data_IF_750740450271
#
_entry.id   IF_750740450271
#
_cell.length_a   1.000
_cell.length_b   1.000
_cell.length_c   1.000
_cell.angle_alpha   90.00
_cell.angle_beta   90.00
_cell.angle_gamma   90.00
#
_symmetry.space_group_name_H-M   'P 1'
#
loop_
_entity.id
_entity.type
_entity.pdbx_description
1 polymer ?
#
# COMPACT_ATOMS: atom_id res chain seq x y z
N UNK A 1 -8.59 -33.65 16.04
CA UNK A 1 -9.41 -32.86 15.24
C UNK A 1 -10.55 -32.35 16.32
N UNK A 2 -11.26 -32.90 17.19
CA UNK A 2 -12.13 -32.31 17.92
C UNK A 2 -11.67 -31.25 19.27
N UNK A 3 -10.49 -31.28 19.63
CA UNK A 3 -9.48 -30.84 20.76
C UNK A 3 -9.20 -29.62 19.81
N UNK A 4 -8.49 -29.71 18.77
CA UNK A 4 -8.00 -28.64 17.86
C UNK A 4 -9.43 -27.67 17.46
N UNK A 5 -10.46 -28.36 17.08
CA UNK A 5 -11.90 -27.35 17.14
C UNK A 5 -11.99 -26.63 18.43
N UNK A 6 -11.89 -27.17 19.68
CA UNK A 6 -11.85 -26.85 20.76
C UNK A 6 -11.45 -25.20 21.15
N UNK A 7 -10.04 -25.38 20.37
CA UNK A 7 -9.34 -24.40 21.51
C UNK A 7 -9.37 -23.42 19.86
N UNK A 8 -9.47 -23.49 18.90
CA UNK A 8 -10.06 -22.63 17.93
C UNK A 8 -10.82 -21.66 18.32
N UNK A 9 -11.97 -22.49 18.77
CA UNK A 9 -13.24 -21.59 19.31
C UNK A 9 -13.13 -21.08 20.59
N UNK A 10 -12.28 -20.95 21.11
CA UNK A 10 -11.54 -20.24 22.09
C UNK A 10 -10.77 -18.89 21.34
N UNK A 11 -10.23 -19.08 20.30
CA UNK A 11 -9.72 -17.56 19.84
C UNK A 11 -10.19 -16.99 18.81
N UNK A 12 -11.36 -17.51 18.29
CA UNK A 12 -12.27 -16.36 17.06
C UNK A 12 -12.82 -15.50 17.91
N UNK A 13 -13.17 -15.58 18.91
CA UNK A 13 -14.01 -14.16 19.36
C UNK A 13 -12.79 -12.91 19.61
N UNK A 14 -11.19 -13.12 20.01
CA UNK A 14 -10.27 -12.73 20.12
C UNK A 14 -10.12 -12.35 18.77
N UNK A 15 -9.77 -12.42 18.16
CA UNK A 15 -9.64 -12.71 16.33
C UNK A 15 -10.92 -11.77 15.97
N UNK A 16 -12.11 -11.97 15.93
CA UNK A 16 -12.75 -10.56 15.66
C UNK A 16 -12.94 -9.67 16.55
N UNK A 17 -12.39 -9.46 18.34
CA UNK A 17 -12.48 -7.93 18.78
C UNK A 17 -11.20 -7.49 18.30
N UNK A 18 -10.04 -7.79 17.80
CA UNK A 18 -8.87 -7.50 16.68
C UNK A 18 -9.51 -6.92 15.69
N UNK A 19 -10.36 -7.17 15.15
CA UNK A 19 -10.61 -7.02 13.66
C UNK A 19 -11.11 -5.96 13.83
N UNK A 20 -12.38 -6.31 15.04
CA UNK A 20 -13.24 -5.06 15.08
C UNK A 20 -12.48 -3.70 15.78
N UNK A 21 -11.54 -4.13 16.16
CA UNK A 21 -10.34 -2.88 16.85
C UNK A 21 -9.91 -1.62 15.94
N UNK A 22 -9.26 -2.79 14.89
CA UNK A 22 -8.31 -2.38 13.47
C UNK A 22 -9.50 -0.87 13.07
N UNK A 23 -10.83 -0.69 12.78
CA UNK A 23 -11.36 -0.25 12.56
C UNK A 23 -11.54 0.96 13.77
N UNK A 24 -12.20 0.85 14.36
CA UNK A 24 -10.99 1.92 15.62
C UNK A 24 -10.62 2.74 15.47
N UNK A 25 -9.23 2.13 15.00
CA UNK A 25 -7.74 2.78 14.55
C UNK A 25 -7.93 3.46 13.43
N UNK A 26 -8.95 3.20 12.37
CA UNK A 26 -8.55 3.12 10.80
C UNK A 26 -9.51 4.96 10.98
N UNK A 27 -10.57 4.71 12.11
CA UNK A 27 -11.70 5.86 12.10
C UNK A 27 -11.04 6.69 12.74
N UNK A 28 -10.20 6.71 14.01
CA UNK A 28 -9.26 8.05 14.41
C UNK A 28 -8.07 8.53 13.75
N UNK A 29 -7.92 7.73 12.73
CA UNK A 29 -6.67 8.15 11.83
C UNK A 29 -7.60 9.12 10.60
N UNK A 30 -8.55 8.86 10.02
CA UNK A 30 -9.25 9.46 8.97
C UNK A 30 -9.45 10.61 10.13
N UNK A 31 -9.97 10.68 11.01
CA UNK A 31 -9.87 12.47 11.79
C UNK A 31 -8.92 12.95 12.09
N UNK A 32 -7.81 12.27 11.90
CA UNK A 32 -6.74 12.92 12.28
C UNK A 32 -6.51 13.47 10.63
N UNK A 33 -6.17 12.18 9.76
CA UNK A 33 -6.14 13.17 8.76
C UNK A 33 -7.13 14.76 7.95
N UNK A 34 -8.06 14.52 8.45
CA UNK A 34 -9.40 15.35 7.55
C UNK A 34 -8.95 16.54 9.03
N UNK A 35 -8.69 16.35 10.11
CA UNK A 35 -8.06 17.76 10.77
C UNK A 35 -7.16 18.53 10.00
N UNK A 36 -6.23 17.59 9.82
CA UNK A 36 -4.59 18.38 9.35
C UNK A 36 -5.10 18.82 7.78
N UNK A 37 -6.24 18.26 6.68
CA UNK A 37 -6.55 19.34 5.78
C UNK A 37 -7.01 20.32 5.88
N UNK A 38 -8.01 20.34 7.30
CA UNK A 38 -8.79 21.77 7.46
C UNK A 38 -7.70 22.29 8.38
N UNK A 39 -6.48 22.29 8.62
CA UNK A 39 -5.39 23.19 9.05
C UNK A 39 -5.27 24.02 8.16
N UNK A 40 -4.35 22.90 6.94
CA UNK A 40 -3.94 23.21 5.68
C UNK A 40 -5.17 24.43 4.54
N UNK A 41 -6.01 24.07 4.72
CA UNK A 41 -7.32 24.90 4.47
C UNK A 41 -7.24 26.33 4.93
N UNK A 42 -7.12 26.76 5.86
CA UNK A 42 -6.81 27.76 7.39
C UNK A 42 -5.96 28.48 6.54
N UNK A 43 -4.62 27.86 6.68
CA UNK A 43 -3.07 28.08 6.48
C UNK A 43 -3.25 28.87 4.99
N UNK A 44 -3.79 28.31 4.22
CA UNK A 44 -3.83 29.08 2.46
C UNK A 44 -4.37 29.70 2.93
N UNK A 45 -5.63 30.54 3.32
CA UNK A 45 -6.69 30.88 3.61
C UNK A 45 -6.08 32.66 4.11
N UNK A 46 -5.45 32.22 5.14
CA UNK A 46 -4.49 33.09 6.08
C UNK A 46 -3.51 33.89 4.81
N UNK A 47 -2.47 32.53 4.52
CA UNK A 47 -1.69 33.44 3.35
C UNK A 47 -2.28 33.96 2.28
N UNK A 48 -3.39 33.60 1.62
CA UNK A 48 -4.00 34.28 0.87
C UNK A 48 -4.24 36.16 1.12
N UNK A 49 -5.08 35.98 2.28
CA UNK A 49 -5.50 37.20 3.13
C UNK A 49 -3.79 38.13 3.21
N UNK A 50 -2.89 37.94 3.67
CA UNK A 50 -1.71 38.55 3.76
C UNK A 50 -1.77 39.21 2.60
N UNK A 51 -1.27 38.12 1.43
CA UNK A 51 -0.91 38.59 -0.08
C UNK A 51 -1.56 40.08 -0.56
N UNK A 52 -2.82 39.73 0.02
CA UNK A 52 -4.00 40.89 -0.49
C UNK A 52 -3.97 42.03 0.55
N UNK A 53 -3.26 41.97 1.49
CA UNK A 53 -2.60 43.23 2.95
C UNK A 53 -1.71 43.88 1.63
N UNK A 54 -0.76 42.96 1.30
CA UNK A 54 0.13 43.45 0.81
C UNK A 54 0.61 44.00 -0.48
N UNK A 55 -0.35 43.83 -1.64
CA UNK A 55 -0.86 43.98 -2.72
C UNK A 55 -1.85 46.03 -2.25
N UNK A 56 -2.80 45.36 -1.62
CA UNK A 56 -3.79 46.72 -0.89
C UNK A 56 -2.40 47.74 -0.73
N UNK A 57 -1.44 47.44 -0.15
CA UNK A 57 -0.29 48.42 1.00
C UNK A 57 0.39 49.31 -0.13
N UNK A 58 0.85 48.39 -1.44
CA UNK A 58 1.01 48.78 -2.35
C UNK A 58 0.44 49.79 -3.07
N UNK A 59 -0.70 48.98 -3.43
CA UNK A 59 -1.78 50.46 -3.76
C UNK A 59 -1.69 51.58 -3.51
N UNK A 60 -2.09 51.55 -2.04
CA UNK A 60 -2.11 52.87 -0.96
C UNK A 60 -1.13 53.74 -1.09
N UNK A 61 0.30 53.08 -1.01
CA UNK A 61 1.49 53.52 -1.94
C UNK A 61 1.55 54.50 -2.90
N UNK A 62 1.45 53.92 -3.86
CA UNK A 62 1.32 54.32 -5.48
C UNK A 62 0.38 56.00 -5.24
N UNK A 63 -1.29 54.94 -4.65
CA UNK A 63 -2.12 56.43 -4.61
C UNK A 63 -1.89 57.42 -4.01
N UNK A 64 -1.03 57.43 -3.09
CA UNK A 64 -0.56 58.26 -1.88
C UNK A 64 0.78 59.41 -2.95
N UNK A 65 1.58 58.19 -3.63
CA UNK A 65 2.35 59.16 -4.49
C UNK A 65 1.43 60.06 -6.02
N UNK A 66 0.36 59.40 -5.97
CA UNK A 66 -0.20 60.49 -7.32
C UNK A 66 -0.98 61.38 -6.58
N UNK A 67 -1.44 61.28 -5.27
CA UNK A 67 -2.39 61.83 -4.91
C UNK A 67 -1.15 63.03 -4.06
N UNK A 68 0.25 62.74 -4.42
CA UNK A 68 1.01 64.43 -3.50
C UNK A 68 0.46 65.38 -3.80
N UNK A 69 0.26 66.28 -2.34
CA UNK A 69 -0.27 67.42 -2.04
C UNK A 69 0.96 68.52 -2.83
N UNK A 70 1.57 68.04 -2.34
CA UNK A 70 2.94 68.90 -2.48
C UNK A 70 3.30 69.77 -3.97
N UNK A 71 3.47 68.85 -4.92
CA UNK A 71 3.75 69.11 -6.24
C UNK A 71 2.44 69.42 -6.95
N UNK A 72 1.52 69.53 -6.19
CA UNK A 72 0.14 70.16 -6.85
C UNK A 72 -0.10 71.73 -6.38
N UNK A 73 0.38 71.50 -4.97
CA UNK A 73 0.45 73.37 -4.20
C UNK A 73 1.50 73.64 -4.73
N UNK A 74 2.76 73.14 -4.86
CA UNK A 74 4.06 73.81 -5.56
C UNK A 74 3.32 74.20 -6.87
N UNK A 75 2.57 73.39 -8.11
CA UNK A 75 2.25 73.83 -9.35
C UNK A 75 1.09 75.02 -9.11
N UNK A 76 0.45 74.78 -8.01
CA UNK A 76 -0.92 76.29 -8.02
C UNK A 76 -0.31 77.54 -7.19
N UNK A 77 0.94 77.07 -6.51
CA UNK A 77 1.55 78.56 -6.10
C UNK A 77 2.53 78.82 -7.35
N UNK A 78 2.74 78.16 -8.14
CA UNK A 78 4.12 78.11 -8.88
C UNK A 78 2.94 79.45 -10.37
N UNK A 79 1.32 78.83 -10.47
CA UNK A 79 1.30 79.65 -11.14
C UNK A 79 0.06 80.41 -11.02
N UNK A 80 0.32 80.73 -9.83
CA UNK A 80 -0.15 81.97 -9.52
C UNK A 80 1.06 83.18 -9.02
N UNK A 81 1.60 82.51 -8.94
CA UNK A 81 2.58 83.43 -8.92
C UNK A 81 3.10 84.36 -10.38
N UNK A 82 3.33 83.08 -11.05
CA UNK A 82 3.43 83.49 -12.68
C UNK A 82 2.41 83.67 -13.37
N UNK A 83 1.67 85.38 -12.94
CA UNK A 83 0.58 85.73 -14.10
C UNK A 83 0.95 85.54 -15.54
N UNK A 84 0.20 84.72 -16.51
CA UNK A 84 -0.11 84.78 -18.13
C UNK A 84 0.12 86.33 -18.53
N UNK A 85 1.08 86.37 -19.18
CA UNK A 85 1.03 87.77 -19.68
C UNK A 85 -0.20 88.19 -21.20
N UNK A 86 -0.95 86.99 -21.49
CA UNK A 86 -2.28 87.27 -22.11
C UNK A 86 -3.02 86.68 -21.76
N UNK A 87 -4.24 86.88 -21.57
CA UNK A 87 -5.39 86.46 -20.62
C UNK A 87 -6.81 86.64 -22.00
N UNK A 88 -7.28 85.72 -22.04
CA UNK A 88 -8.39 85.58 -23.20
C UNK A 88 -9.41 84.63 -22.51
N UNK A 89 -10.69 84.54 -22.74
CA UNK A 89 -11.78 83.64 -22.31
C UNK A 89 -12.04 82.72 -22.64
N UNK A 90 -10.97 82.19 -23.52
CA UNK A 90 -10.49 80.37 -23.37
C UNK A 90 -9.60 80.31 -22.57
N UNK A 91 -8.45 80.92 -22.41
CA UNK A 91 -7.09 80.83 -20.96
C UNK A 91 -7.83 80.68 -19.61
N UNK A 92 -8.77 81.28 -19.55
CA UNK A 92 -9.57 81.67 -18.26
C UNK A 92 -10.56 79.95 -17.70
N UNK A 93 -11.48 79.90 -18.99
CA UNK A 93 -12.25 78.68 -19.07
C UNK A 93 -11.34 77.48 -19.10
N UNK A 94 -10.15 77.50 -19.02
CA UNK A 94 -9.15 76.20 -19.57
C UNK A 94 -8.86 76.27 -17.93
N UNK A 95 -8.44 77.00 -17.24
CA UNK A 95 -7.87 77.50 -15.71
C UNK A 95 -8.72 76.93 -15.17
N UNK A 96 -9.51 77.31 -14.92
CA UNK A 96 -10.90 76.65 -14.28
C UNK A 96 -11.31 75.34 -14.22
N UNK A 97 -11.51 74.88 -15.66
CA UNK A 97 -11.53 73.47 -15.94
C UNK A 97 -10.55 72.56 -15.72
N UNK A 98 -9.36 73.00 -15.63
CA UNK A 98 -7.97 72.15 -14.88
C UNK A 98 -8.07 72.16 -13.05
N UNK A 99 -8.48 73.04 -12.48
CA UNK A 99 -8.81 73.39 -11.03
C UNK A 99 -9.78 72.64 -10.60
N UNK A 100 -10.86 72.55 -11.46
CA UNK A 100 -11.96 71.52 -11.10
C UNK A 100 -11.53 70.51 -11.24
N UNK A 101 -11.20 69.98 -12.27
CA UNK A 101 -10.92 68.49 -12.86
C UNK A 101 -9.94 67.78 -11.22
N UNK A 102 -8.39 68.87 -11.18
CA UNK A 102 -7.64 68.50 -9.94
C UNK A 102 -8.34 68.35 -9.14
N UNK A 103 -9.46 69.45 -8.40
CA UNK A 103 -10.25 68.93 -6.97
C UNK A 103 -10.97 67.68 -7.44
N UNK A 104 -11.69 67.61 -7.69
CA UNK A 104 -12.08 65.56 -8.57
C UNK A 104 -11.13 64.76 -8.24
N UNK A 105 -10.51 65.19 -8.55
CA UNK A 105 -9.31 63.61 -8.66
C UNK A 105 -8.97 63.56 -7.70
N UNK A 106 -8.53 64.97 -6.75
CA UNK A 106 -8.05 65.11 -5.23
C UNK A 106 -9.64 63.70 -4.15
N UNK A 107 -10.24 64.40 -4.57
CA UNK A 107 -11.38 64.01 -3.90
C UNK A 107 -11.45 62.68 -4.15
N UNK A 108 -11.47 62.14 -5.32
CA UNK A 108 -11.83 60.77 -5.62
C UNK A 108 -10.45 59.73 -5.03
N UNK A 109 -8.94 60.32 -5.20
CA UNK A 109 -8.03 59.76 -4.79
C UNK A 109 -8.29 58.97 -3.06
N UNK A 110 -8.63 60.70 -2.52
CA UNK A 110 -8.75 60.62 -1.14
C UNK A 110 -9.78 59.22 -0.39
N UNK A 111 -11.01 59.40 -1.31
CA UNK A 111 -12.53 58.63 -1.17
C UNK A 111 -11.70 57.13 -1.67
N UNK A 112 -10.78 56.68 -2.53
CA UNK A 112 -10.46 55.55 -2.76
C UNK A 112 -9.08 55.50 -1.63
N UNK A 113 -8.42 55.85 -1.07
CA UNK A 113 -7.48 55.65 0.01
C UNK A 113 -8.27 55.00 1.56
N UNK A 114 -9.04 55.75 1.66
CA UNK A 114 -10.16 55.80 2.58
C UNK A 114 -11.04 54.13 2.72
N UNK A 115 -11.57 53.63 1.51
CA UNK A 115 -11.79 52.94 1.04
C UNK A 115 -11.13 51.59 1.02
N UNK A 116 -9.51 51.84 0.18
CA UNK A 116 -8.87 50.58 0.81
C UNK A 116 -8.30 50.52 1.97
N UNK A 117 -8.05 51.85 3.05
CA UNK A 117 -7.75 51.49 4.39
C UNK A 117 -9.04 51.06 4.94
N UNK A 118 -10.39 50.86 4.67
CA UNK A 118 -11.61 49.84 5.56
C UNK A 118 -11.02 48.61 4.93
N UNK A 119 -11.09 48.43 3.82
CA UNK A 119 -10.46 47.01 3.35
C UNK A 119 -9.70 46.02 4.02
N UNK A 120 -8.50 46.75 4.02
CA UNK A 120 -7.54 46.32 4.69
C UNK A 120 -7.47 45.92 6.41
N UNK A 121 -8.35 46.88 6.86
CA UNK A 121 -8.47 46.80 8.27
C UNK A 121 -9.93 45.70 8.34
N UNK A 122 -10.54 45.14 7.50
CA UNK A 122 -11.72 44.25 7.40
C UNK A 122 -10.64 42.73 7.67
N UNK A 123 -9.51 43.26 6.44
CA UNK A 123 -8.74 41.74 6.13
C UNK A 123 -8.29 41.83 7.36
N UNK A 124 -7.55 42.37 8.34
CA UNK A 124 -6.50 42.02 9.42
C UNK A 124 -7.44 41.54 10.41
N UNK A 125 -8.73 41.74 10.28
CA UNK A 125 -9.59 41.16 11.44
C UNK A 125 -10.06 39.88 11.14
N UNK A 126 -10.29 39.36 9.57
CA UNK A 126 -10.70 37.91 9.27
C UNK A 126 -9.22 37.59 9.81
N UNK A 127 -8.39 37.75 9.29
CA UNK A 127 -7.02 36.97 9.56
C UNK A 127 -6.76 36.65 10.67
N UNK A 128 -7.01 37.56 11.76
CA UNK A 128 -6.64 37.19 13.32
C UNK A 128 -7.92 36.12 13.72
N UNK A 129 -9.21 35.88 12.78
CA UNK A 129 -10.24 35.33 13.22
C UNK A 129 -9.68 34.00 13.14
N UNK A 130 -9.16 33.92 11.99
CA UNK A 130 -8.81 32.74 10.93
C UNK A 130 -7.33 32.02 11.83
N UNK A 131 -6.56 33.08 12.46
CA UNK A 131 -5.58 32.76 12.94
C UNK A 131 -5.51 31.81 14.50
N UNK A 132 -7.01 31.89 15.04
CA UNK A 132 -7.78 31.65 16.15
C UNK A 132 -8.40 30.49 15.88
N UNK A 133 -9.02 30.30 14.81
CA UNK A 133 -9.49 29.43 14.44
C UNK A 133 -8.24 27.95 13.97
N UNK A 134 -7.09 28.61 13.29
CA UNK A 134 -5.91 27.88 13.38
C UNK A 134 -5.47 27.15 14.71
N UNK A 135 -5.51 28.33 15.83
CA UNK A 135 -4.75 27.73 17.17
C UNK A 135 -6.19 26.60 17.64
N UNK A 136 -7.05 27.02 17.21
CA UNK A 136 -8.22 25.81 17.52
C UNK A 136 -8.34 24.36 17.41
N UNK A 137 -8.20 24.61 16.13
CA UNK A 137 -7.67 23.15 14.85
C UNK A 137 -6.32 22.57 15.37
N UNK A 138 -5.31 23.03 15.73
CA UNK A 138 -4.01 22.55 16.45
C UNK A 138 -4.23 22.16 17.69
N UNK A 139 -5.44 22.60 18.59
CA UNK A 139 -5.17 21.96 19.78
C UNK A 139 -6.20 21.08 19.56
N UNK A 140 -7.61 21.02 18.88
CA UNK A 140 -8.44 19.67 18.60
C UNK A 140 -7.21 18.40 17.94
N UNK A 141 -6.30 18.62 17.25
CA UNK A 141 -5.38 17.75 16.25
C UNK A 141 -4.59 17.41 17.53
N UNK A 142 -4.43 17.61 18.97
CA UNK A 142 -3.53 17.51 19.64
C UNK A 142 -4.01 15.93 20.50
N UNK A 143 -5.48 16.47 20.28
CA UNK A 143 -6.15 15.64 21.20
C UNK A 143 -6.69 14.42 20.02
N UNK A 144 -6.59 14.70 18.95
CA UNK A 144 -7.23 13.10 18.40
C UNK A 144 -5.93 12.83 18.00
N UNK A 145 -4.82 13.28 17.98
CA UNK A 145 -3.37 12.18 17.83
C UNK A 145 -3.20 11.37 19.17
N UNK A 146 -3.65 11.55 20.29
CA UNK A 146 -3.56 11.59 21.68
C UNK A 146 -4.19 10.06 22.00
N UNK A 147 -5.46 10.31 20.83
CA UNK A 147 -6.28 9.31 21.23
C UNK A 147 -6.30 8.28 20.44
N UNK A 148 -5.52 8.63 19.25
CA UNK A 148 -5.06 7.58 17.98
C UNK A 148 -3.57 7.06 18.59
N UNK A 149 -2.50 7.56 18.86
CA UNK A 149 -1.89 6.96 19.75
C UNK A 149 -1.88 6.19 20.63
N UNK A 150 -2.71 6.18 21.26
CA UNK A 150 -3.71 4.92 22.44
C UNK A 150 -4.32 3.73 21.97
N UNK A 151 -4.80 4.69 20.56
CA UNK A 151 -5.58 3.25 19.94
C UNK A 151 -4.68 2.40 19.31
N UNK A 152 -3.44 2.55 18.72
CA UNK A 152 -2.86 2.41 18.19
C UNK A 152 -2.06 1.05 19.41
N UNK A 153 -1.49 1.66 20.46
CA UNK A 153 -0.91 0.76 21.60
C UNK A 153 -2.25 -0.13 21.98
N UNK A 154 -3.12 -0.05 22.21
CA UNK A 154 -4.45 -1.16 22.55
C UNK A 154 -4.36 -2.07 21.11
N UNK A 155 -4.27 -1.66 19.76
CA UNK A 155 -4.34 -2.53 19.10
C UNK A 155 -3.19 -3.38 18.76
N UNK A 156 -1.80 -3.18 19.26
CA UNK A 156 -0.43 -3.74 18.98
C UNK A 156 -0.77 -4.25 20.48
N UNK A 157 -1.29 -4.20 21.69
CA UNK A 157 -1.74 -5.01 22.51
C UNK A 157 -2.86 -6.53 22.50
N UNK A 158 -3.62 -5.95 21.37
CA UNK A 158 -4.64 -6.74 21.21
C UNK A 158 -3.67 -7.93 19.93
N UNK A 159 -3.45 -7.69 19.19
CA UNK A 159 -2.28 -8.32 18.33
C UNK A 159 -1.40 -9.04 18.66
N UNK A 160 -0.42 -8.58 19.59
CA UNK A 160 0.46 -9.21 20.44
C UNK A 160 -0.33 -10.74 20.97
N UNK A 161 -1.18 -10.23 21.82
CA UNK A 161 -2.45 -11.48 22.40
C UNK A 161 -2.99 -13.00 21.25
N UNK A 162 -3.14 -11.88 20.18
CA UNK A 162 -3.58 -12.98 19.01
C UNK A 162 -2.69 -13.73 18.64
N UNK A 163 -1.33 -13.29 18.67
CA UNK A 163 0.19 -13.69 18.30
C UNK A 163 0.16 -14.72 18.65
N UNK A 164 0.13 -15.13 20.05
CA UNK A 164 0.57 -15.80 21.40
C UNK A 164 -0.40 -17.34 21.09
N UNK A 165 -2.11 -16.64 20.99
CA UNK A 165 -2.59 -17.27 20.82
C UNK A 165 -2.70 -18.21 19.54
N UNK A 166 -2.45 -17.67 18.60
CA UNK A 166 -2.48 -18.40 17.35
C UNK A 166 -0.72 -18.81 17.35
N UNK A 167 0.19 -18.76 18.05
CA UNK A 167 1.33 -19.72 18.05
C UNK A 167 1.16 -21.03 18.72
N UNK A 168 0.22 -21.20 19.77
CA UNK A 168 -0.40 -22.48 20.38
C UNK A 168 -1.17 -23.37 19.11
N UNK A 169 -2.27 -22.77 18.52
CA UNK A 169 -3.09 -22.89 17.63
C UNK A 169 -2.06 -23.76 16.41
N UNK A 170 -0.94 -22.86 16.24
CA UNK A 170 0.28 -23.14 14.75
C UNK A 170 0.71 -24.28 14.95
N UNK A 171 1.15 -24.46 16.56
CA UNK A 171 1.96 -25.44 17.30
C UNK A 171 1.55 -27.18 17.22
N UNK A 172 -0.18 -26.83 17.19
CA UNK A 172 -0.98 -27.95 17.61
C UNK A 172 -1.31 -28.33 16.27
N UNK A 173 -1.33 -27.67 15.17
CA UNK A 173 -1.71 -28.29 14.07
C UNK A 173 -0.13 -28.46 13.13
N UNK A 174 0.80 -28.22 13.45
CA UNK A 174 2.15 -28.62 12.93
C UNK A 174 2.47 -29.65 13.11
N UNK A 175 2.31 -30.51 14.02
CA UNK A 175 2.08 -31.93 14.96
C UNK A 175 1.32 -33.05 14.46
N UNK A 176 -0.16 -32.37 13.50
CA UNK A 176 -1.36 -32.93 13.83
C UNK A 176 -0.88 -34.62 13.53
N UNK A 177 -0.10 -34.55 12.13
CA UNK A 177 0.08 -35.57 10.94
C UNK A 177 1.33 -36.08 11.89
N UNK A 178 1.88 -36.20 12.79
CA UNK A 178 2.90 -36.90 13.84
C UNK A 178 2.74 -38.22 13.82
N UNK A 179 3.78 -39.15 13.16
CA UNK A 179 3.34 -40.95 13.97
C UNK A 179 2.56 -41.15 12.83
N UNK A 180 1.85 -40.52 11.90
CA UNK A 180 0.56 -41.07 11.32
C UNK A 180 1.09 -41.78 9.91
N UNK A 181 0.92 -43.03 9.86
CA UNK A 181 1.26 -44.25 8.80
C UNK A 181 0.25 -44.10 8.06
N UNK A 182 0.92 -44.41 6.48
CA UNK A 182 -0.17 -44.34 5.35
C UNK A 182 -0.14 -45.68 4.75
N UNK A 183 -1.10 -46.25 3.35
CA UNK A 183 -0.81 -47.34 2.75
C UNK A 183 0.04 -46.91 1.71
N UNK A 184 1.19 -45.95 1.72
CA UNK A 184 1.70 -45.82 0.57
C UNK A 184 3.26 -46.10 0.96
N UNK A 185 3.77 -47.54 0.47
CA UNK A 185 5.05 -47.91 0.67
C UNK A 185 5.98 -46.51 0.95
N UNK A 186 6.41 -45.67 0.16
CA UNK A 186 7.49 -44.93 0.14
C UNK A 186 7.36 -43.71 0.67
N UNK A 187 6.06 -42.95 1.22
CA UNK A 187 5.72 -41.88 2.56
C UNK A 187 6.00 -42.92 3.49
N UNK A 188 5.76 -44.43 4.46
CA UNK A 188 6.56 -44.50 5.13
C UNK A 188 7.54 -45.12 5.54
N UNK A 189 8.51 -45.13 4.78
CA UNK A 189 10.12 -45.19 4.51
C UNK A 189 10.73 -43.63 4.74
N UNK A 190 10.26 -42.41 3.84
CA UNK A 190 10.48 -41.71 4.35
C UNK A 190 10.32 -41.15 5.15
N UNK A 191 9.11 -41.38 6.40
CA UNK A 191 8.60 -41.21 7.81
C UNK A 191 9.46 -41.26 8.84
N UNK A 192 10.15 -42.79 8.40
CA UNK A 192 10.96 -43.75 8.91
C UNK A 192 11.93 -42.65 9.66
N UNK A 193 12.70 -41.98 8.78
CA UNK A 193 13.98 -41.18 8.80
C UNK A 193 13.29 -39.98 9.57
N UNK A 194 12.34 -39.73 10.19
CA UNK A 194 11.77 -38.43 10.74
C UNK A 194 11.88 -38.61 12.24
N UNK A 195 12.04 -37.87 12.88
CA UNK A 195 12.60 -37.84 14.42
C UNK A 195 11.59 -37.44 15.08
N UNK A 196 10.60 -36.59 14.26
CA UNK A 196 9.19 -36.22 15.04
C UNK A 196 8.10 -36.47 14.17
N UNK A 197 7.93 -37.81 13.40
CA UNK A 197 7.23 -38.84 12.64
C UNK A 197 6.28 -37.91 11.52
N UNK A 198 6.77 -36.82 11.30
CA UNK A 198 6.26 -36.14 9.94
C UNK A 198 5.53 -35.16 10.50
N UNK A 199 6.17 -33.91 11.30
CA UNK A 199 5.52 -32.46 11.52
C UNK A 199 5.99 -31.31 10.37
N UNK A 200 5.22 -30.73 9.95
CA UNK A 200 5.25 -29.77 8.72
C UNK A 200 6.30 -29.01 8.64
N UNK A 201 7.15 -28.67 9.60
CA UNK A 201 8.67 -28.43 8.89
C UNK A 201 9.42 -29.67 8.61
N UNK A 202 9.17 -31.28 8.85
CA UNK A 202 9.51 -32.24 8.39
C UNK A 202 8.99 -32.34 7.13
N UNK A 203 7.96 -32.47 7.26
CA UNK A 203 7.49 -32.37 5.59
C UNK A 203 7.85 -31.85 4.85
N UNK A 204 8.08 -30.41 5.00
CA UNK A 204 8.89 -29.29 4.11
C UNK A 204 10.04 -29.48 3.78
N UNK A 205 10.71 -30.30 4.41
CA UNK A 205 12.67 -30.60 4.59
C UNK A 205 11.74 -31.80 3.36
N UNK A 206 11.61 -32.56 3.72
CA UNK A 206 11.46 -34.29 3.12
C UNK A 206 10.71 -34.02 1.52
N UNK A 207 9.86 -32.82 1.01
CA UNK A 207 9.62 -32.39 -0.13
C UNK A 207 10.63 -32.02 -1.13
N UNK A 208 11.72 -31.18 -0.43
CA UNK A 208 12.69 -31.22 -1.21
C UNK A 208 13.39 -32.20 -1.83
N UNK A 209 13.58 -33.22 -1.07
CA UNK A 209 14.46 -34.42 -1.21
C UNK A 209 13.42 -35.24 -2.23
N UNK A 210 12.22 -35.17 -1.76
CA UNK A 210 11.25 -36.67 -2.82
C UNK A 210 11.33 -35.84 -4.08
N UNK A 211 10.81 -34.31 -4.40
CA UNK A 211 10.96 -33.93 -5.35
C UNK A 211 12.34 -34.09 -6.54
N UNK A 212 13.52 -34.46 -6.03
CA UNK A 212 14.99 -34.59 -6.76
C UNK A 212 14.96 -36.61 -6.82
N UNK A 213 14.27 -37.54 -5.99
CA UNK A 213 13.66 -38.65 -6.52
C UNK A 213 12.61 -38.66 -7.32
N UNK A 214 11.84 -38.58 -7.50
CA UNK A 214 10.50 -38.07 -8.53
C UNK A 214 11.60 -37.75 -9.62
N UNK A 215 12.09 -36.50 -10.03
CA UNK A 215 12.57 -36.37 -11.30
C UNK A 215 13.59 -37.14 -11.74
N UNK A 216 13.89 -38.10 -10.65
CA UNK A 216 15.21 -39.05 -11.02
C UNK A 216 14.46 -40.59 -11.90
N UNK A 217 13.44 -40.45 -11.16
CA UNK A 217 12.43 -41.83 -11.33
C UNK A 217 11.84 -41.31 -12.86
N UNK A 218 11.63 -39.91 -13.19
CA UNK A 218 11.18 -39.55 -14.24
C UNK A 218 11.83 -39.41 -15.56
N UNK A 219 13.32 -39.17 -15.18
CA UNK A 219 14.18 -39.28 -16.07
C UNK A 219 14.46 -41.06 -16.47
N UNK A 220 14.84 -41.84 -15.64
CA UNK A 220 14.96 -43.42 -15.58
C UNK A 220 13.75 -43.86 -16.50
N UNK A 221 12.67 -43.81 -16.53
CA UNK A 221 11.71 -43.81 -17.29
C UNK A 221 11.69 -43.49 -18.42
N UNK A 222 11.85 -42.17 -19.18
CA UNK A 222 12.31 -41.62 -20.22
C UNK A 222 13.08 -42.16 -20.89
N UNK A 223 14.48 -42.60 -20.32
CA UNK A 223 15.43 -43.22 -20.66
C UNK A 223 15.16 -44.64 -21.33
N UNK A 224 14.49 -45.34 -20.45
CA UNK A 224 13.97 -46.69 -20.53
C UNK A 224 12.84 -46.91 -21.89
N UNK A 225 11.95 -45.97 -21.93
CA UNK A 225 11.04 -45.96 -22.65
C UNK A 225 11.11 -45.24 -24.40
N UNK A 226 12.35 -43.98 -24.12
CA UNK A 226 13.21 -44.08 -25.20
C UNK A 226 13.47 -45.14 -25.78
N UNK A 227 14.59 -46.13 -25.42
CA UNK A 227 15.26 -46.83 -25.66
C UNK A 227 14.11 -48.01 -26.54
N UNK A 228 13.27 -48.46 -25.39
CA UNK A 228 12.01 -49.43 -25.86
C UNK A 228 11.37 -48.87 -27.38
N UNK A 229 10.85 -48.00 -27.34
CA UNK A 229 9.87 -47.22 -28.17
C UNK A 229 10.38 -47.46 -29.53
N UNK A 230 12.31 -47.39 -29.97
CA UNK A 230 11.46 -47.69 -31.76
C UNK A 230 12.07 -49.51 -31.87
N UNK A 231 12.03 -50.50 -30.89
CA UNK A 231 12.22 -51.71 -30.55
C UNK A 231 10.71 -52.45 -30.70
N UNK A 232 9.72 -51.38 -30.25
CA UNK A 232 8.38 -51.63 -30.16
C UNK A 232 7.59 -51.71 -31.23
N UNK A 233 7.96 -50.13 -31.97
CA UNK A 233 7.63 -49.94 -32.95
C UNK A 233 7.80 -50.69 -34.43
N UNK A 234 9.32 -50.80 -34.31
CA UNK A 234 9.85 -51.80 -35.50
C UNK A 234 9.45 -53.30 -35.44
N UNK A 235 9.21 -53.72 -34.59
CA UNK A 235 8.32 -55.54 -33.96
C UNK A 235 7.01 -54.81 -34.56
N UNK A 236 6.47 -54.35 -34.26
CA UNK A 236 4.94 -53.56 -34.47
C UNK A 236 4.41 -53.53 -35.65
N UNK A 237 5.37 -52.98 -36.66
CA UNK A 237 5.39 -52.48 -37.70
C UNK A 237 5.56 -53.68 -38.88
N UNK A 238 6.87 -54.80 -38.70
CA UNK A 238 6.72 -56.20 -39.19
C UNK A 238 5.54 -56.77 -38.87
N UNK A 239 5.01 -56.98 -37.92
CA UNK A 239 3.60 -57.80 -37.78
C UNK A 239 2.49 -57.10 -38.46
N UNK A 240 2.47 -55.92 -38.68
CA UNK A 240 1.14 -54.83 -39.20
C UNK A 240 1.88 -55.49 -40.81
N UNK A 241 2.88 -55.42 -41.35
CA UNK A 241 2.88 -55.20 -42.78
C UNK A 241 3.57 -56.75 -43.50
N UNK A 242 3.41 -57.79 -42.29
CA UNK A 242 3.77 -58.89 -42.74
C UNK A 242 5.04 -59.21 -43.44
N UNK A 243 6.03 -58.33 -43.42
CA UNK A 243 7.43 -58.48 -43.80
C UNK A 243 8.33 -58.29 -42.33
N UNK A 244 9.30 -59.53 -42.57
CA UNK A 244 10.10 -59.60 -41.30
C UNK A 244 11.77 -59.26 -41.84
N UNK A 245 12.06 -58.13 -41.75
CA UNK A 245 13.72 -57.91 -41.79
C UNK A 245 14.66 -58.83 -41.05
N UNK A 246 15.93 -58.98 -41.53
CA UNK A 246 16.57 -60.12 -40.73
C UNK A 246 17.06 -59.37 -39.74
N UNK A 247 16.94 -57.62 -38.77
CA UNK A 247 17.37 -57.58 -37.73
C UNK A 247 15.91 -57.79 -36.82
N UNK A 248 14.52 -58.57 -37.49
CA UNK A 248 13.71 -58.50 -36.52
C UNK A 248 13.79 -59.53 -35.23
N UNK A 249 14.65 -60.67 -35.30
CA UNK A 249 14.73 -61.31 -34.36
C UNK A 249 15.44 -60.97 -33.00
N UNK A 250 16.32 -59.73 -33.42
CA UNK A 250 17.24 -58.90 -32.21
C UNK A 250 16.46 -57.96 -32.19
N UNK A 251 15.51 -57.06 -32.79
CA UNK A 251 14.58 -55.83 -32.25
C UNK A 251 13.86 -56.38 -31.05
N UNK A 252 12.98 -57.94 -31.32
CA UNK A 252 12.13 -58.51 -30.97
C UNK A 252 13.00 -59.37 -29.16
N UNK A 253 13.83 -59.24 -29.54
CA UNK A 253 14.69 -60.00 -28.48
C UNK A 253 15.11 -58.64 -27.46
N UNK A 254 15.24 -57.36 -28.32
CA UNK A 254 15.49 -56.34 -26.82
C UNK A 254 14.29 -55.93 -26.70
N UNK A 255 12.96 -55.72 -27.41
CA UNK A 255 11.90 -55.27 -26.80
C UNK A 255 11.46 -56.34 -25.61
N UNK A 256 11.66 -57.73 -25.84
CA UNK A 256 11.17 -58.44 -24.95
C UNK A 256 11.85 -58.16 -23.23
N UNK A 257 13.33 -57.83 -23.60
CA UNK A 257 14.30 -57.36 -22.47
C UNK A 257 13.52 -56.34 -21.89
N UNK A 258 13.62 -55.42 -22.71
CA UNK A 258 12.99 -53.79 -22.19
C UNK A 258 12.23 -53.67 -21.43
N UNK A 259 11.05 -54.65 -22.21
CA UNK A 259 9.40 -54.07 -21.97
C UNK A 259 8.67 -54.34 -20.08
N UNK A 260 9.63 -55.51 -19.69
CA UNK A 260 9.13 -55.63 -18.07
C UNK A 260 10.31 -54.45 -16.95
N UNK A 261 11.47 -53.84 -17.81
CA UNK A 261 11.78 -52.90 -17.15
C UNK A 261 11.36 -51.33 -17.33
N UNK A 262 10.75 -51.16 -18.65
CA UNK A 262 9.87 -50.17 -18.70
C UNK A 262 8.68 -50.16 -18.21
N UNK A 263 8.29 -51.37 -17.77
CA UNK A 263 6.73 -51.41 -16.77
C UNK A 263 7.07 -51.62 -15.30
N UNK A 264 8.39 -51.74 -15.01
CA UNK A 264 8.58 -51.96 -13.41
C UNK A 264 9.05 -50.06 -13.32
N UNK A 265 9.98 -49.51 -14.15
CA UNK A 265 10.57 -48.09 -14.13
C UNK A 265 9.01 -46.87 -14.04
N UNK A 266 7.69 -47.41 -14.58
CA UNK A 266 6.75 -46.51 -14.72
C UNK A 266 5.67 -46.70 -13.48
N UNK A 267 5.54 -48.08 -12.70
CA UNK A 267 5.14 -48.44 -11.85
C UNK A 267 6.08 -47.62 -10.72
N UNK A 268 7.44 -47.51 -10.45
CA UNK A 268 7.86 -47.18 -9.38
C UNK A 268 8.17 -45.18 -9.62
N UNK A 269 7.58 -44.94 -10.74
CA UNK A 269 7.73 -43.55 -11.16
C UNK A 269 6.42 -43.06 -10.77
N UNK A 270 5.17 -43.79 -10.51
CA UNK A 270 3.72 -43.72 -10.23
C UNK A 270 3.80 -43.69 -9.00
N UNK A 271 4.09 -44.87 -8.10
CA UNK A 271 4.48 -44.87 -6.92
C UNK A 271 5.08 -43.99 -6.06
N UNK A 272 6.10 -43.07 -6.50
CA UNK A 272 7.07 -41.89 -5.91
C UNK A 272 5.89 -40.45 -5.88
N UNK A 273 5.40 -40.41 -7.21
CA UNK A 273 4.53 -39.02 -7.53
C UNK A 273 3.35 -39.21 -6.89
N UNK A 274 2.87 -40.66 -6.77
CA UNK A 274 1.52 -40.51 -5.42
C UNK A 274 2.15 -40.48 -3.87
N UNK A 275 2.86 -40.71 -3.59
CA UNK A 275 3.72 -40.60 -2.43
C UNK A 275 3.67 -39.07 -2.17
N UNK A 276 4.63 -38.59 -3.19
CA UNK A 276 5.09 -37.09 -3.05
C UNK A 276 3.57 -35.98 -2.98
N UNK A 277 2.70 -36.70 -3.47
CA UNK A 277 1.36 -35.93 -3.83
C UNK A 277 0.78 -35.81 -1.84
N UNK A 278 0.90 -37.21 -1.80
CA UNK A 278 0.75 -37.15 -0.61
C UNK A 278 1.34 -36.21 0.99
N UNK A 279 2.37 -36.10 0.79
CA UNK A 279 2.88 -34.98 1.44
C UNK A 279 2.63 -33.59 1.09
N UNK A 280 2.35 -33.00 -0.43
CA UNK A 280 1.79 -32.12 -0.43
C UNK A 280 0.39 -31.80 -0.33
N UNK A 281 -0.14 -32.89 -0.41
CA UNK A 281 -1.98 -32.36 0.59
C UNK A 281 -2.07 -32.30 1.30
N UNK A 282 -1.09 -33.09 2.50
CA UNK A 282 -0.92 -32.72 4.05
C UNK A 282 -0.41 -31.47 4.07
N UNK A 283 0.97 -30.84 3.82
CA UNK A 283 1.34 -29.37 4.09
C UNK A 283 0.25 -28.96 3.94
N UNK A 284 -0.10 -28.83 2.28
CA UNK A 284 -1.53 -27.50 2.07
C UNK A 284 -2.37 -27.42 2.76
N UNK A 285 -3.02 -28.64 3.65
CA UNK A 285 -4.00 -29.14 4.16
C UNK A 285 -3.68 -28.09 5.52
N UNK A 286 -2.39 -28.62 6.12
CA UNK A 286 -2.32 -27.87 7.44
C UNK A 286 -2.01 -26.11 7.39
N UNK A 287 -1.69 -25.92 5.91
CA UNK A 287 -1.45 -24.71 6.02
C UNK A 287 -3.14 -23.77 5.92
N UNK A 288 -3.72 -24.53 5.47
CA UNK A 288 -5.03 -23.83 5.11
C UNK A 288 -5.65 -23.79 6.30
N UNK A 289 -5.02 -24.47 7.30
CA UNK A 289 -5.97 -24.40 8.90
C UNK A 289 -5.46 -23.32 9.93
N UNK A 290 -3.76 -22.92 9.10
CA UNK A 290 -3.07 -22.40 10.09
C UNK A 290 -2.99 -21.03 9.33
N UNK A 291 -3.00 -20.91 8.46
CA UNK A 291 -3.05 -19.38 7.98
C UNK A 291 -3.88 -18.26 7.66
N UNK A 292 -5.28 -18.64 7.92
CA UNK A 292 -6.59 -17.90 7.98
C UNK A 292 -6.62 -17.80 9.51
N UNK A 293 -6.35 -18.07 9.91
CA UNK A 293 -6.09 -17.48 11.66
C UNK A 293 -5.10 -16.43 11.55
N UNK A 294 -4.00 -16.24 10.97
CA UNK A 294 -3.20 -15.64 11.69
C UNK A 294 -3.88 -13.92 11.44
N UNK A 295 -3.54 -13.42 12.78
CA UNK A 295 -4.03 -11.86 12.96
C UNK A 295 -3.63 -10.92 11.39
N UNK A 296 -2.20 -11.43 10.86
CA UNK A 296 -2.14 -10.24 9.64
C UNK A 296 -3.24 -10.76 8.71
N UNK A 297 -3.90 -11.92 8.40
CA UNK A 297 -4.90 -11.97 7.52
C UNK A 297 -6.29 -10.94 7.73
N UNK A 298 -6.57 -10.71 8.24
CA UNK A 298 -7.47 -9.77 8.79
C UNK A 298 -6.76 -7.82 8.54
N UNK A 299 -5.98 -8.09 8.69
CA UNK A 299 -5.10 -6.35 8.56
C UNK A 299 -5.02 -6.66 6.72
N UNK A 300 -4.33 -7.79 6.50
CA UNK A 300 -4.31 -7.39 4.86
C UNK A 300 -5.55 -7.50 4.16
N UNK A 301 -7.20 -8.30 4.67
CA UNK A 301 -8.18 -7.80 4.08
C UNK A 301 -8.35 -6.72 4.22
N UNK A 302 -8.33 -5.87 5.41
CA UNK A 302 -9.07 -4.20 5.94
C UNK A 302 -7.96 -3.09 4.67
N UNK A 303 -6.56 -3.75 4.42
CA UNK A 303 -5.63 -3.00 3.82
C UNK A 303 -6.40 -3.00 2.17
N UNK A 304 -6.58 -4.11 2.25
CA UNK A 304 -7.63 -4.53 0.82
C UNK A 304 -8.47 -3.87 0.42
N UNK A 305 -9.47 -3.60 0.87
CA UNK A 305 -10.77 -2.86 1.51
C UNK A 305 -10.12 -1.27 1.45
N UNK A 306 -9.43 -0.70 1.57
CA UNK A 306 -8.84 0.87 1.86
C UNK A 306 -8.48 1.28 0.50
N UNK A 307 -7.26 0.19 0.25
CA UNK A 307 -6.53 0.82 -1.15
C UNK A 307 -7.11 0.68 -2.50
N UNK A 308 -8.42 0.68 -2.84
CA UNK A 308 -9.18 0.64 -3.69
C UNK A 308 -8.90 1.90 -4.68
N UNK A 309 -8.64 3.26 -4.12
CA UNK A 309 -8.19 4.11 -4.52
C UNK A 309 -7.05 4.59 -4.60
N UNK A 310 -6.43 4.66 -3.79
CA UNK A 310 -5.01 4.79 -3.28
C UNK A 310 -4.34 4.11 -2.36
N UNK A 311 -2.88 4.27 -2.45
CA UNK A 311 -2.07 3.30 -1.40
C UNK A 311 -2.01 3.95 -0.23
N UNK A 312 -2.99 2.90 0.96
CA UNK A 312 -2.95 3.02 2.16
C UNK A 312 -1.86 2.88 2.90
N UNK A 313 -1.71 3.68 4.06
CA UNK A 313 -0.40 3.60 4.29
C UNK A 313 -0.77 3.24 6.03
N UNK A 314 -0.04 1.84 6.26
CA UNK A 314 -0.88 0.40 7.33
C UNK A 314 0.01 0.84 8.58
N UNK A 315 1.05 1.49 8.08
CA UNK A 315 1.88 1.91 9.61
C UNK A 315 1.76 3.14 10.28
N UNK A 316 0.38 4.37 9.46
CA UNK A 316 0.28 5.81 9.85
C UNK A 316 -0.97 5.08 11.05
N UNK A 317 -2.14 4.47 10.10
CA UNK A 317 -3.39 3.53 10.66
C UNK A 317 -3.32 2.92 11.72
N UNK A 318 -2.49 1.63 11.41
CA UNK A 318 -2.41 0.56 12.40
C UNK A 318 -0.88 0.60 13.59
N UNK A 319 0.08 1.16 12.98
CA UNK A 319 1.54 1.21 13.59
C UNK A 319 1.63 -0.72 13.84
N UNK A 320 0.78 -1.12 12.86
CA UNK A 320 1.21 -2.47 12.71
C UNK A 320 1.47 -2.83 10.99
N UNK A 321 2.67 -3.64 10.64
CA UNK A 321 2.69 -3.91 9.54
C UNK A 321 2.85 -5.56 9.17
N UNK A 322 2.16 -5.86 8.53
CA UNK A 322 1.81 -7.58 8.13
C UNK A 322 3.67 -8.05 7.40
N UNK A 323 3.40 -9.60 7.23
CA UNK A 323 4.48 -9.91 6.76
C UNK A 323 4.40 -9.52 5.45
N UNK A 324 3.42 -9.79 4.23
CA UNK A 324 3.22 -9.32 3.27
C UNK A 324 3.58 -8.05 3.07
N UNK A 325 3.40 -7.19 3.98
CA UNK A 325 4.04 -5.57 3.66
C UNK A 325 5.47 -5.51 4.22
N UNK A 326 6.09 -5.97 5.33
CA UNK A 326 7.45 -5.87 5.53
C UNK A 326 8.00 -6.89 4.27
N UNK A 327 7.81 -8.14 3.69
CA UNK A 327 8.48 -8.85 2.52
C UNK A 327 8.30 -7.21 0.84
N UNK A 328 6.88 -6.88 1.03
CA UNK A 328 7.22 -5.45 0.40
C UNK A 328 8.22 -4.23 0.31
N UNK A 329 8.25 -4.13 1.52
CA UNK A 329 9.45 -3.28 2.26
C UNK A 329 10.71 -3.34 1.60
N UNK A 330 11.24 -4.84 2.08
CA UNK A 330 12.39 -4.97 1.11
C UNK A 330 12.53 -5.30 0.23
N UNK A 331 11.70 -5.62 -0.81
CA UNK A 331 11.92 -6.08 -1.75
C UNK A 331 12.04 -4.45 -2.75
N UNK A 332 11.30 -3.53 -2.61
CA UNK A 332 11.25 -1.96 -3.06
C UNK A 332 12.78 -1.79 -2.68
N UNK A 333 13.32 -1.92 -1.17
CA UNK A 333 14.62 -1.02 -1.28
C UNK A 333 15.45 -2.27 -1.56
N UNK A 334 15.55 -3.50 -1.88
CA UNK A 334 16.71 -4.21 -2.96
C UNK A 334 16.49 -3.50 -4.03
N UNK A 335 15.77 -3.15 -4.76
CA UNK A 335 14.95 -1.97 -6.26
C UNK A 335 15.62 -0.95 -6.08
N UNK A 336 15.98 -0.40 -5.00
CA UNK A 336 16.14 1.02 -5.41
C UNK A 336 15.03 2.22 -5.10
N UNK A 337 13.77 1.76 -5.46
CA UNK A 337 12.43 2.86 -5.32
C UNK A 337 12.51 4.07 -4.52
N UNK A 338 12.98 4.62 -4.24
CA UNK A 338 13.11 6.27 -3.35
C UNK A 338 11.61 6.56 -2.58
N UNK A 339 10.36 5.84 -2.90
CA UNK A 339 9.69 5.70 -1.44
C UNK A 339 9.51 4.52 -0.51
N UNK A 340 10.47 3.72 -0.27
CA UNK A 340 10.17 2.56 0.73
C UNK A 340 10.06 3.20 1.72
N UNK A 341 10.42 4.28 2.26
CA UNK A 341 10.19 5.14 3.55
C UNK A 341 8.84 5.41 3.96
N UNK A 342 7.82 5.56 3.36
CA UNK A 342 6.36 5.67 3.24
C UNK A 342 5.37 4.65 3.83
N UNK A 343 6.01 3.62 3.63
CA UNK A 343 4.59 2.43 4.25
C UNK A 343 5.46 1.51 5.23
#
# INVERSE_FOLDING_TARGET
MNEQLQITAGYLPELNQFQAFTFTCVDSWIHLDLCQQEINIVEQKISAIVNTISLINAYMSELNKLSQHQARHAWREFTAARRLTVTNDFVDKSKDRIDRTSKSNHDEFKNELKRLQSHRNALYKEANSLRAERATLLKKKKILNQQHIANKNELTEKYEACIEHWRQIAKKFKVYYAFEVSDLSYVNEWLADLKEGGTLPEINRVIDTVNKLVDSAIKKFHELNNEYKPYNSRVKAAHESNEYPDTFAKDNAQRKRLAPMVKAAFEDKKALIDARSFFYTRRNELHGYINPLHPDAAIDAICEILSTDREFNTWLAFGINTRKQKRKHWEKKKYGIKNAAKN
#
